data_IF_995762357562
#
_entry.id   IF_995762357562
#
_cell.length_a   1.000
_cell.length_b   1.000
_cell.length_c   1.000
_cell.angle_alpha   90.00
_cell.angle_beta   90.00
_cell.angle_gamma   90.00
#
_symmetry.space_group_name_H-M   'P 1'
#
loop_
_entity.id
_entity.type
_entity.pdbx_description
1 polymer ?
#
# COMPACT_ATOMS: atom_id res chain seq x y z
N UNK A 1 -23.40 6.49 7.59
CA UNK A 1 -22.68 8.08 7.23
C UNK A 1 -23.21 8.78 8.45
N UNK A 2 -22.51 9.03 9.06
CA UNK A 2 -22.91 10.27 10.21
C UNK A 2 -23.44 11.49 9.40
N UNK A 3 -24.44 11.50 9.77
CA UNK A 3 -24.78 13.35 9.56
C UNK A 3 -24.78 14.56 10.48
N UNK A 4 -24.07 15.37 10.45
CA UNK A 4 -24.22 16.87 11.56
C UNK A 4 -24.99 17.52 11.03
N UNK A 5 -26.53 17.68 12.10
CA UNK A 5 -27.68 18.72 11.84
C UNK A 5 -27.52 19.50 12.98
N UNK A 6 -27.23 20.79 12.99
CA UNK A 6 -27.39 21.85 14.28
C UNK A 6 -26.23 20.97 15.60
N UNK A 7 -24.97 20.81 15.14
CA UNK A 7 -24.36 20.89 15.76
C UNK A 7 -23.89 19.64 16.71
N UNK A 8 -24.83 18.36 16.22
CA UNK A 8 -24.86 17.23 16.49
C UNK A 8 -24.57 16.18 15.30
N UNK A 9 -24.03 14.84 15.37
CA UNK A 9 -23.76 13.95 15.04
C UNK A 9 -25.08 12.97 15.02
N UNK A 10 -25.67 12.45 13.58
CA UNK A 10 -26.88 11.53 13.76
C UNK A 10 -26.51 9.88 12.76
N UNK A 11 -26.80 8.88 13.36
CA UNK A 11 -27.29 8.54 14.46
C UNK A 11 -26.31 8.62 15.41
N UNK A 12 -26.45 9.13 17.12
CA UNK A 12 -26.22 9.14 17.53
C UNK A 12 -25.10 7.99 18.41
N UNK A 13 -25.43 7.06 18.06
CA UNK A 13 -23.84 5.97 18.30
C UNK A 13 -22.70 5.79 17.27
N UNK A 14 -22.38 7.01 16.77
CA UNK A 14 -21.40 7.19 15.99
C UNK A 14 -20.33 7.90 17.04
N UNK A 15 -19.32 7.71 17.83
CA UNK A 15 -18.55 9.14 18.27
C UNK A 15 -18.22 9.61 17.38
N UNK A 16 -18.19 10.65 16.93
CA UNK A 16 -17.76 11.67 15.96
C UNK A 16 -17.17 12.93 16.69
N UNK A 17 -16.31 12.59 17.66
CA UNK A 17 -15.84 13.13 18.67
C UNK A 17 -16.44 14.89 18.68
N UNK A 18 -15.92 15.62 20.11
CA UNK A 18 -16.05 17.08 20.17
C UNK A 18 -15.92 17.89 19.29
N UNK A 19 -16.61 19.03 18.93
CA UNK A 19 -16.64 20.54 17.91
C UNK A 19 -15.22 21.61 18.70
N UNK A 20 -14.51 21.28 18.44
CA UNK A 20 -13.56 22.55 19.47
C UNK A 20 -14.74 23.87 19.49
N UNK A 21 -14.57 24.67 20.12
CA UNK A 21 -15.11 25.93 21.10
C UNK A 21 -14.81 27.18 20.11
N UNK A 22 -13.70 27.02 19.22
CA UNK A 22 -13.46 27.93 18.23
C UNK A 22 -13.37 27.66 16.78
N UNK A 23 -13.87 26.35 16.72
CA UNK A 23 -14.28 25.98 15.12
C UNK A 23 -15.01 27.34 14.02
N UNK A 24 -14.34 27.83 12.91
CA UNK A 24 -15.15 28.77 12.18
C UNK A 24 -15.85 27.62 11.22
N UNK A 25 -16.73 27.47 10.42
CA UNK A 25 -17.02 27.11 9.40
C UNK A 25 -17.65 28.16 8.27
N UNK A 26 -17.20 27.42 7.23
CA UNK A 26 -17.32 28.34 5.56
C UNK A 26 -18.47 26.89 5.02
N UNK A 27 -19.45 28.03 4.54
CA UNK A 27 -20.42 27.13 3.57
C UNK A 27 -20.08 27.87 2.20
N UNK A 28 -20.07 26.41 1.42
CA UNK A 28 -19.91 27.08 0.23
C UNK A 28 -20.92 26.05 -0.89
N UNK A 29 -21.49 26.43 -1.72
CA UNK A 29 -22.19 26.33 -2.98
C UNK A 29 -21.15 25.53 -3.96
N UNK A 30 -21.89 24.04 -4.25
CA UNK A 30 -20.23 23.07 -5.61
C UNK A 30 -21.72 23.12 -6.67
N UNK A 31 -20.99 23.67 -8.07
CA UNK A 31 -21.33 23.41 -9.36
C UNK A 31 -20.87 22.23 -10.12
N UNK A 32 -21.55 21.73 -10.89
CA UNK A 32 -20.60 20.60 -11.67
C UNK A 32 -19.55 20.81 -12.44
N UNK A 33 -18.67 20.41 -11.96
CA UNK A 33 -16.78 20.64 -12.04
C UNK A 33 -16.25 21.09 -11.60
N UNK A 34 -16.70 21.66 -9.92
CA UNK A 34 -16.13 22.14 -9.15
C UNK A 34 -15.55 20.79 -8.15
N UNK A 35 -14.03 21.26 -7.76
CA UNK A 35 -13.40 20.53 -6.33
C UNK A 35 -13.08 21.40 -5.05
N UNK A 36 -13.85 20.25 -4.39
CA UNK A 36 -13.74 20.62 -2.87
C UNK A 36 -12.26 19.78 -2.55
N UNK A 37 -11.30 20.04 -1.70
CA UNK A 37 -10.12 19.28 -1.21
C UNK A 37 -10.35 19.34 0.36
N UNK A 38 -10.17 18.46 1.09
CA UNK A 38 -10.48 19.04 2.17
C UNK A 38 -8.89 17.81 3.03
N UNK A 39 -8.49 18.45 4.08
CA UNK A 39 -7.49 17.82 4.87
C UNK A 39 -7.77 16.57 5.39
N UNK A 40 -7.02 15.72 6.10
CA UNK A 40 -7.49 14.56 7.14
C UNK A 40 -7.87 15.24 8.24
N UNK A 41 -9.01 14.80 8.88
CA UNK A 41 -9.24 15.57 10.09
C UNK A 41 -10.34 16.79 9.97
N UNK A 42 -10.81 17.20 8.84
CA UNK A 42 -12.00 18.18 8.49
C UNK A 42 -13.17 17.89 8.39
N UNK A 43 -13.59 18.48 9.60
CA UNK A 43 -15.37 17.75 9.60
C UNK A 43 -15.99 19.10 8.68
N UNK A 44 -16.72 18.30 8.14
CA UNK A 44 -17.49 18.82 6.84
C UNK A 44 -18.87 17.96 6.92
N UNK A 45 -19.85 18.64 6.00
CA UNK A 45 -21.35 18.49 5.95
C UNK A 45 -21.36 18.85 4.95
N UNK A 46 -22.32 18.24 3.60
CA UNK A 46 -22.64 18.31 2.80
C UNK A 46 -24.37 17.89 2.19
N UNK A 47 -25.02 18.72 2.03
CA UNK A 47 -26.01 18.85 1.87
C UNK A 47 -26.63 19.07 0.15
N UNK A 48 -27.81 17.67 -0.48
CA UNK A 48 -27.86 17.98 -1.84
C UNK A 48 -29.02 19.37 -1.85
N UNK A 49 -28.85 20.23 -2.96
CA UNK A 49 -29.99 21.02 -3.19
C UNK A 49 -30.51 20.73 -4.52
N UNK A 50 -32.06 20.22 -4.36
CA UNK A 50 -32.48 19.25 -5.58
C UNK A 50 -31.71 18.16 -6.00
N UNK A 51 -31.31 18.00 -7.22
CA UNK A 51 -30.68 16.86 -7.81
C UNK A 51 -29.18 17.13 -7.74
N UNK A 52 -28.30 15.93 -7.00
CA UNK A 52 -26.50 16.27 -6.70
C UNK A 52 -26.43 15.07 -6.95
N UNK A 53 -25.30 14.65 -7.72
CA UNK A 53 -24.57 13.67 -7.50
C UNK A 53 -23.17 14.22 -7.41
N UNK A 54 -22.02 13.76 -6.30
CA UNK A 54 -20.49 13.66 -6.36
C UNK A 54 -20.08 12.72 -6.51
N UNK A 55 -18.76 12.85 -6.52
CA UNK A 55 -17.84 11.88 -6.26
C UNK A 55 -16.59 12.35 -5.29
N UNK A 56 -16.69 11.25 -4.83
CA UNK A 56 -15.83 11.26 -3.30
C UNK A 56 -14.45 10.72 -3.67
N UNK A 57 -13.24 11.47 -3.93
CA UNK A 57 -11.73 10.72 -3.68
C UNK A 57 -11.39 11.06 -2.50
N UNK A 58 -11.20 9.86 -1.88
CA UNK A 58 -10.10 9.89 -0.97
C UNK A 58 -8.58 9.44 -0.78
N UNK A 59 -7.88 9.74 -0.03
CA UNK A 59 -6.17 9.19 -0.09
C UNK A 59 -6.88 8.04 1.27
N UNK A 60 -6.17 6.78 1.21
CA UNK A 60 -6.05 5.89 1.99
C UNK A 60 -5.28 6.86 3.17
N UNK A 61 -5.43 6.90 4.46
CA UNK A 61 -4.56 7.52 5.37
C UNK A 61 -3.55 6.23 5.20
N UNK A 62 -2.11 6.49 5.21
CA UNK A 62 -1.32 5.17 5.32
C UNK A 62 -0.42 5.83 6.83
N UNK A 63 -0.42 5.03 7.63
CA UNK A 63 0.14 5.21 9.14
C UNK A 63 1.57 4.77 8.51
N UNK A 64 2.22 5.50 9.07
CA UNK A 64 3.88 5.20 8.97
C UNK A 64 3.97 4.22 10.48
N UNK A 65 3.27 3.87 11.57
CA UNK A 65 3.53 3.05 12.73
C UNK A 65 3.28 2.17 12.18
N UNK A 66 1.99 1.50 11.75
CA UNK A 66 2.03 0.18 10.38
C UNK A 66 2.65 -0.33 9.94
N UNK A 67 3.83 0.19 9.43
CA UNK A 67 5.03 0.67 8.64
C UNK A 67 6.27 0.03 9.38
N UNK A 68 6.70 0.63 10.54
CA UNK A 68 7.48 0.15 11.29
C UNK A 68 7.65 -0.88 12.34
N UNK A 69 5.90 -0.93 12.78
CA UNK A 69 5.51 -2.07 14.09
C UNK A 69 6.29 -3.29 13.64
N UNK A 70 6.09 -3.95 12.31
CA UNK A 70 7.04 -5.09 12.27
C UNK A 70 8.35 -5.19 12.27
N UNK A 71 8.80 -3.99 11.58
CA UNK A 71 10.14 -4.32 12.38
C UNK A 71 10.48 -4.09 13.45
N UNK A 72 9.85 -3.64 14.06
CA UNK A 72 10.05 -3.24 15.68
C UNK A 72 9.61 -4.63 16.27
N UNK A 73 9.11 -5.64 15.81
CA UNK A 73 8.42 -6.75 16.56
C UNK A 73 9.78 -7.70 16.27
N UNK A 74 9.85 -7.68 15.25
CA UNK A 74 11.47 -8.85 14.92
C UNK A 74 12.38 -8.07 15.18
N UNK A 75 12.67 -7.05 15.61
CA UNK A 75 13.79 -6.32 16.70
C UNK A 75 13.83 -7.27 17.89
N UNK A 76 12.32 -6.84 18.50
CA UNK A 76 12.28 -7.01 20.05
C UNK A 76 12.46 -8.82 19.97
N UNK A 77 11.87 -9.82 19.18
CA UNK A 77 12.01 -10.51 18.67
C UNK A 77 13.56 -11.97 18.95
N UNK A 78 14.67 -11.02 18.33
CA UNK A 78 16.01 -10.94 17.99
C UNK A 78 16.94 -10.57 19.34
N UNK A 79 15.91 -9.66 20.05
CA UNK A 79 16.97 -8.95 21.17
C UNK A 79 16.50 -9.53 22.16
N UNK A 80 17.49 -10.62 23.54
CA UNK A 80 16.97 -11.37 24.15
C UNK A 80 16.78 -10.19 25.10
N UNK A 81 17.43 -8.83 25.09
CA UNK A 81 16.92 -7.65 26.47
C UNK A 81 15.80 -7.24 26.15
N UNK A 82 14.99 -7.41 25.25
CA UNK A 82 13.77 -6.96 24.35
C UNK A 82 12.38 -7.94 24.17
N UNK A 83 12.76 -8.83 24.88
CA UNK A 83 11.73 -10.13 25.00
C UNK A 83 11.52 -10.21 26.62
N UNK A 84 11.66 -9.30 27.34
CA UNK A 84 11.69 -9.07 29.04
C UNK A 84 10.82 -7.64 29.02
N UNK A 85 10.15 -7.25 29.83
CA UNK A 85 9.60 -5.88 30.56
C UNK A 85 10.62 -5.68 32.17
N UNK A 86 10.52 -4.16 32.45
CA UNK A 86 11.66 -3.94 32.65
C UNK A 86 11.63 -4.85 33.98
N UNK A 87 12.90 -4.79 34.98
CA UNK A 87 13.11 -5.98 36.11
C UNK A 87 12.15 -5.03 37.47
N UNK A 88 11.75 -6.23 38.15
CA UNK A 88 10.63 -6.15 39.18
C UNK A 88 11.66 -5.66 40.25
N UNK A 89 11.62 -4.59 40.93
CA UNK A 89 12.46 -3.81 41.61
C UNK A 89 11.46 -4.41 43.30
N UNK A 90 12.48 -4.20 43.95
CA UNK A 90 12.31 -3.74 45.42
C UNK A 90 12.17 -2.57 46.26
N UNK A 91 11.88 -1.74 45.64
CA UNK A 91 12.13 -0.05 45.82
C UNK A 91 11.30 0.53 45.89
N UNK A 92 10.76 1.24 47.08
CA UNK A 92 9.77 1.59 46.84
C UNK A 92 8.65 2.32 46.66
N UNK A 93 7.48 1.90 45.57
CA UNK A 93 6.54 2.82 44.71
C UNK A 93 5.81 4.01 45.18
N UNK A 94 6.16 4.64 45.60
CA UNK A 94 4.60 5.64 46.02
C UNK A 94 4.49 6.90 45.36
N UNK A 95 3.84 6.19 44.47
CA UNK A 95 3.22 7.57 43.35
C UNK A 95 4.10 7.77 41.97
N UNK A 96 5.56 7.42 42.23
CA UNK A 96 6.51 7.97 41.45
C UNK A 96 6.71 6.54 40.84
N UNK A 97 7.69 6.44 39.66
CA UNK A 97 7.81 4.84 38.68
C UNK A 97 9.62 5.21 39.84
N UNK A 98 10.33 4.15 40.51
CA UNK A 98 11.17 3.95 40.60
C UNK A 98 12.51 4.66 39.77
N UNK A 99 13.54 4.60 40.08
CA UNK A 99 14.33 5.48 39.44
C UNK A 99 15.18 4.29 38.65
N UNK A 100 15.79 3.36 39.03
CA UNK A 100 15.65 2.21 38.46
C UNK A 100 14.95 1.94 36.82
N UNK A 101 13.85 1.98 37.21
CA UNK A 101 12.76 1.10 35.97
C UNK A 101 13.07 2.53 35.40
N UNK A 102 12.96 3.68 35.33
CA UNK A 102 12.98 4.86 34.48
C UNK A 102 14.19 4.90 33.97
N UNK A 103 15.44 4.38 34.29
CA UNK A 103 16.57 3.95 33.60
C UNK A 103 16.70 3.18 32.73
N UNK A 104 16.31 1.99 33.23
CA UNK A 104 15.75 1.02 32.30
C UNK A 104 15.05 1.60 30.65
N UNK A 105 13.88 2.45 31.01
CA UNK A 105 13.14 2.39 30.18
C UNK A 105 13.42 3.43 29.21
N UNK A 106 14.41 4.25 29.70
CA UNK A 106 15.83 5.52 29.12
C UNK A 106 16.91 4.54 28.18
N UNK A 107 17.34 3.82 28.57
CA UNK A 107 18.19 2.57 28.14
C UNK A 107 17.51 1.74 27.00
N UNK A 108 16.30 1.43 27.06
CA UNK A 108 15.64 0.70 26.36
C UNK A 108 15.31 1.73 24.88
N UNK A 109 14.49 2.79 25.56
CA UNK A 109 14.58 4.07 23.89
C UNK A 109 15.74 4.48 23.61
N UNK A 110 16.95 4.50 23.93
CA UNK A 110 18.02 5.07 23.14
C UNK A 110 18.10 4.19 22.51
N UNK A 111 18.31 2.57 22.79
CA UNK A 111 18.67 1.34 21.85
C UNK A 111 17.83 1.19 20.72
N UNK A 112 16.06 1.95 20.43
CA UNK A 112 15.09 1.62 19.88
C UNK A 112 15.35 2.87 18.85
N UNK A 113 15.98 4.12 19.36
CA UNK A 113 16.48 5.48 18.96
C UNK A 113 17.77 5.05 17.73
N UNK A 114 18.66 4.28 18.10
CA UNK A 114 19.73 3.85 16.77
C UNK A 114 19.48 2.96 16.26
N UNK A 115 18.63 2.13 16.33
CA UNK A 115 17.98 1.12 15.70
C UNK A 115 16.87 1.89 14.42
N UNK A 116 16.09 2.40 14.65
CA UNK A 116 15.33 2.92 14.04
C UNK A 116 16.36 4.20 13.27
N UNK A 117 17.01 4.41 13.43
CA UNK A 117 17.96 5.04 12.27
C UNK A 117 18.84 4.22 11.63
N UNK A 118 19.29 3.37 12.03
CA UNK A 118 20.21 2.59 11.78
C UNK A 118 19.32 1.57 10.49
N UNK A 119 18.12 1.98 10.98
CA UNK A 119 17.07 0.81 9.70
C UNK A 119 17.07 1.96 8.50
N UNK A 120 16.68 3.26 9.26
CA UNK A 120 16.35 4.32 8.27
C UNK A 120 17.06 4.94 7.38
N UNK A 121 18.56 4.46 7.69
CA UNK A 121 19.74 5.03 7.05
C UNK A 121 19.84 3.48 5.45
N UNK A 122 19.28 2.75 5.71
CA UNK A 122 19.57 1.46 4.26
C UNK A 122 18.13 1.77 3.92
N UNK A 123 18.02 2.02 2.82
CA UNK A 123 16.64 2.00 1.74
C UNK A 123 16.14 1.01 1.72
N UNK A 124 16.90 0.07 1.60
CA UNK A 124 16.29 -1.28 0.87
C UNK A 124 15.68 -1.36 1.72
N UNK A 125 15.86 -1.18 3.25
CA UNK A 125 15.05 -1.96 4.47
C UNK A 125 13.77 -1.68 4.20
N UNK A 126 13.52 -0.50 3.97
CA UNK A 126 11.80 0.07 3.86
C UNK A 126 11.27 -0.31 2.57
N UNK A 127 11.81 -0.74 1.60
CA UNK A 127 10.80 -0.92 0.25
C UNK A 127 9.77 -2.02 0.86
N UNK A 128 9.92 -3.08 1.02
CA UNK A 128 9.02 -4.27 1.97
C UNK A 128 8.03 -3.55 2.14
N UNK A 129 8.15 -2.65 3.86
CA UNK A 129 7.36 -2.12 4.12
C UNK A 129 6.60 -1.08 3.92
N UNK A 130 7.18 -0.19 2.63
CA UNK A 130 6.93 0.77 1.88
C UNK A 130 5.85 -0.03 0.73
N UNK A 131 6.40 -0.80 -0.34
CA UNK A 131 5.36 -1.43 -0.91
C UNK A 131 4.14 -2.47 -0.24
N UNK A 132 4.54 -3.13 0.81
CA UNK A 132 2.90 -3.65 1.50
C UNK A 132 2.10 -2.30 1.93
N UNK A 133 2.70 -1.18 2.15
CA UNK A 133 1.36 -0.28 2.72
C UNK A 133 0.72 0.60 0.94
N UNK A 134 1.39 -0.09 -0.31
CA UNK A 134 0.26 0.23 -1.29
C UNK A 134 -1.22 -1.04 -1.70
N UNK A 135 -0.60 -2.05 -0.62
CA UNK A 135 -1.55 -3.50 -0.75
C UNK A 135 -2.47 -3.27 0.00
N UNK A 136 -2.39 -2.41 0.67
CA UNK A 136 -3.97 -2.40 2.13
C UNK A 136 -4.84 -1.10 1.25
N UNK A 137 -6.14 -2.09 1.67
CA UNK A 137 -7.72 -1.44 1.41
C UNK A 137 -7.56 -0.37 2.65
N UNK A 138 -8.04 0.94 2.20
CA UNK A 138 -8.45 1.59 3.68
C UNK A 138 -10.11 0.87 3.73
N UNK A 139 -9.88 1.58 5.38
CA UNK A 139 -11.50 1.06 6.19
C UNK A 139 -12.68 0.96 5.48
N UNK A 140 -13.31 -0.12 5.97
CA UNK A 140 -14.58 -0.74 5.33
C UNK A 140 -14.97 -0.81 4.23
N UNK A 141 -15.06 -2.34 4.38
CA UNK A 141 -15.95 -2.90 3.08
C UNK A 141 -15.34 -3.71 2.11
N UNK A 142 -13.96 -2.98 1.78
CA UNK A 142 -13.02 -3.14 0.65
C UNK A 142 -12.72 -4.39 0.68
N UNK A 143 -12.50 -5.38 -0.84
CA UNK A 143 -12.16 -6.50 -0.53
C UNK A 143 -11.51 -6.64 -1.89
N UNK A 144 -10.34 -7.49 -2.10
CA UNK A 144 -8.87 -7.24 -2.76
C UNK A 144 -10.04 -8.05 -4.12
N UNK A 145 -9.70 -7.58 -5.54
CA UNK A 145 -10.37 -8.34 -6.47
C UNK A 145 -10.03 -10.17 -6.37
N UNK A 146 -11.19 -10.82 -6.84
CA UNK A 146 -11.04 -12.05 -7.17
C UNK A 146 -9.60 -12.37 -7.81
N UNK A 147 -8.99 -13.58 -7.67
CA UNK A 147 -7.96 -14.21 -8.43
C UNK A 147 -8.71 -14.81 -9.75
N UNK A 148 -8.31 -14.25 -11.12
CA UNK A 148 -9.15 -14.42 -12.43
C UNK A 148 -8.32 -15.80 -12.81
N UNK A 149 -9.40 -16.31 -13.91
CA UNK A 149 -8.94 -17.86 -13.79
C UNK A 149 -8.24 -17.20 -15.15
N UNK A 150 -7.45 -18.23 -15.61
CA UNK A 150 -6.22 -17.90 -16.81
C UNK A 150 -7.41 -17.73 -17.83
N UNK A 151 -6.71 -17.23 -18.95
CA UNK A 151 -7.62 -17.12 -20.22
C UNK A 151 -7.15 -18.50 -21.54
N UNK A 152 -8.22 -18.48 -22.31
CA UNK A 152 -7.14 -19.17 -23.68
C UNK A 152 -6.60 -18.51 -23.95
N UNK A 153 -5.47 -18.49 -23.91
CA UNK A 153 -4.63 -18.00 -24.80
C UNK A 153 -4.08 -18.44 -26.29
N UNK A 154 -3.35 -17.80 -27.13
CA UNK A 154 -3.01 -18.15 -28.23
C UNK A 154 -1.73 -17.45 -28.77
N UNK A 155 -0.81 -17.49 -29.28
CA UNK A 155 0.42 -17.38 -29.53
C UNK A 155 0.35 -15.65 -30.10
N UNK A 156 -0.83 -15.55 -30.94
CA UNK A 156 -1.17 -14.16 -31.35
C UNK A 156 -1.94 -13.19 -30.21
N UNK A 157 -2.08 -14.16 -29.26
CA UNK A 157 -2.64 -13.03 -28.40
C UNK A 157 -2.03 -11.85 -27.62
N UNK A 158 -2.23 -10.55 -27.61
CA UNK A 158 -1.79 -9.52 -26.63
C UNK A 158 -2.19 -9.22 -25.82
N UNK A 159 -1.30 -8.74 -24.53
CA UNK A 159 -1.40 -8.75 -23.42
C UNK A 159 -1.11 -7.03 -23.01
N UNK A 160 -1.56 -6.45 -21.85
CA UNK A 160 -0.97 -5.06 -21.32
C UNK A 160 -1.17 -5.31 -20.21
N UNK A 161 -0.19 -4.32 -19.70
CA UNK A 161 -0.66 -3.87 -18.13
C UNK A 161 -1.38 -3.19 -17.41
N UNK A 162 -2.78 -3.24 -17.10
CA UNK A 162 -4.20 -2.89 -16.36
C UNK A 162 -3.45 -1.45 -16.25
N UNK A 163 -2.30 -1.08 -15.16
CA UNK A 163 -2.23 0.22 -14.41
C UNK A 163 -0.59 1.00 -14.76
N UNK A 164 -0.52 0.97 -16.03
CA UNK A 164 1.01 1.29 -16.23
C UNK A 164 1.38 2.82 -15.59
N UNK A 165 2.32 3.07 -14.71
CA UNK A 165 3.57 2.14 -15.02
C UNK A 165 3.83 0.96 -13.77
N UNK A 166 4.17 -0.44 -14.26
CA UNK A 166 4.14 -0.88 -12.95
C UNK A 166 5.17 -0.82 -12.02
N UNK A 167 5.04 -0.62 -10.71
CA UNK A 167 5.90 -0.14 -9.42
C UNK A 167 5.91 -1.22 -8.70
N UNK A 168 7.63 -1.61 -9.07
CA UNK A 168 8.26 -2.59 -8.27
C UNK A 168 9.66 -2.31 -7.46
N UNK A 169 10.29 -2.99 -6.95
CA UNK A 169 11.68 -2.99 -6.35
C UNK A 169 12.54 -3.91 -6.10
N UNK A 170 13.47 -4.03 -6.91
CA UNK A 170 14.35 -5.43 -6.77
C UNK A 170 15.35 -4.88 -5.43
N UNK A 171 15.33 -6.24 -4.58
CA UNK A 171 16.54 -6.18 -3.60
C UNK A 171 16.40 -7.60 -2.86
N UNK A 172 17.27 -7.95 -2.29
CA UNK A 172 17.88 -9.46 -1.48
C UNK A 172 17.50 -10.50 -2.47
N UNK A 173 17.75 -10.19 -4.16
CA UNK A 173 17.76 -11.35 -4.84
C UNK A 173 16.48 -11.48 -5.52
N UNK A 174 15.56 -10.67 -5.08
CA UNK A 174 14.06 -10.95 -5.23
C UNK A 174 13.91 -9.41 -6.02
N UNK A 175 12.28 -9.25 -6.81
CA UNK A 175 11.53 -8.70 -7.31
C UNK A 175 10.37 -9.01 -6.84
N UNK A 176 9.76 -7.15 -5.60
CA UNK A 176 8.44 -7.13 -5.55
C UNK A 176 7.60 -6.25 -5.69
N UNK A 177 6.39 -6.35 -6.10
CA UNK A 177 5.11 -5.76 -6.60
C UNK A 177 4.21 -5.71 -5.96
N UNK A 178 3.52 -4.66 -5.43
CA UNK A 178 1.96 -4.26 -5.12
C UNK A 178 0.93 -4.82 -5.86
N UNK A 179 0.18 -5.67 -5.45
CA UNK A 179 -1.53 -5.75 -6.19
C UNK A 179 -2.23 -5.75 -4.75
N UNK A 180 -3.86 -5.75 -5.64
CA UNK A 180 -4.86 -6.13 -4.43
C UNK A 180 -4.80 -6.79 -3.68
N UNK A 181 -4.35 -8.60 -3.99
CA UNK A 181 -3.80 -9.44 -3.61
C UNK A 181 -2.58 -9.49 -2.37
N UNK A 182 -2.30 -8.48 -2.27
CA UNK A 182 -0.87 -8.25 -1.28
C UNK A 182 0.17 -8.66 -2.45
N UNK A 183 1.58 -8.13 -1.57
CA UNK A 183 3.16 -8.17 -2.34
C UNK A 183 2.89 -9.79 -3.52
N UNK A 184 3.42 -9.34 -4.48
CA UNK A 184 3.79 -10.59 -5.37
C UNK A 184 5.50 -9.99 -5.66
N UNK A 185 6.14 -11.71 -5.43
CA UNK A 185 7.58 -11.38 -5.42
C UNK A 185 8.09 -12.57 -6.06
N UNK A 186 9.20 -12.10 -6.93
CA UNK A 186 9.75 -12.94 -8.10
C UNK A 186 11.20 -13.12 -7.98
N UNK A 187 11.94 -13.85 -8.40
CA UNK A 187 13.44 -13.79 -8.78
C UNK A 187 13.66 -12.49 -9.33
N UNK A 188 14.86 -11.89 -8.66
CA UNK A 188 15.68 -10.62 -9.52
C UNK A 188 15.93 -10.45 -11.06
N UNK A 189 16.03 -11.85 -11.53
CA UNK A 189 16.08 -11.95 -12.96
C UNK A 189 14.73 -12.00 -13.82
N UNK A 190 14.15 -11.82 -13.10
CA UNK A 190 12.30 -10.89 -13.69
C UNK A 190 12.18 -9.68 -13.67
N UNK A 191 12.94 -8.79 -13.64
CA UNK A 191 12.97 -7.76 -13.71
C UNK A 191 13.28 -6.93 -14.76
N UNK A 192 13.79 -7.07 -15.50
CA UNK A 192 14.37 -7.05 -16.81
C UNK A 192 12.57 -7.12 -17.39
N UNK A 193 12.49 -8.37 -17.38
CA UNK A 193 10.77 -8.28 -18.20
C UNK A 193 9.96 -7.67 -17.22
N UNK A 194 9.52 -7.35 -15.86
CA UNK A 194 8.88 -6.35 -15.76
C UNK A 194 9.17 -4.97 -16.56
N UNK A 195 10.48 -4.61 -16.46
CA UNK A 195 10.73 -3.16 -16.98
C UNK A 195 10.28 -2.84 -18.24
N UNK A 196 10.45 -4.03 -19.38
CA UNK A 196 9.87 -4.46 -20.90
C UNK A 196 7.71 -4.33 -20.79
N UNK A 197 7.40 -5.16 -20.15
CA UNK A 197 6.26 -4.60 -19.53
C UNK A 197 5.34 -3.45 -19.92
N UNK A 198 6.24 -2.35 -18.98
CA UNK A 198 6.04 -1.73 -18.32
C UNK A 198 6.48 -0.16 -19.76
N UNK A 199 6.86 -0.43 -20.42
CA UNK A 199 7.53 0.33 -21.63
C UNK A 199 6.74 0.01 -22.91
N UNK A 200 6.19 -0.81 -22.88
CA UNK A 200 5.10 -1.21 -23.67
C UNK A 200 3.62 -0.72 -24.60
N UNK A 201 3.21 0.02 -24.37
CA UNK A 201 1.87 0.76 -24.40
C UNK A 201 0.87 -0.52 -25.22
N UNK A 202 1.77 -0.60 -26.51
CA UNK A 202 0.75 -1.20 -27.96
C UNK A 202 0.36 -2.89 -26.82
N UNK A 203 1.33 -2.95 -25.69
CA UNK A 203 1.14 -4.58 -25.29
C UNK A 203 2.33 -5.20 -25.73
N UNK A 204 2.05 -6.33 -25.47
CA UNK A 204 2.91 -7.84 -25.85
C UNK A 204 2.14 -8.94 -26.00
N UNK A 205 2.89 -9.65 -26.90
CA UNK A 205 2.37 -11.14 -26.94
C UNK A 205 3.60 -12.15 -26.11
N UNK A 206 3.47 -13.24 -25.23
CA UNK A 206 3.65 -14.08 -25.22
C UNK A 206 5.40 -14.60 -26.18
N UNK A 207 5.25 -14.88 -26.82
CA UNK A 207 6.00 -15.29 -27.31
C UNK A 207 7.14 -14.29 -27.91
N UNK A 208 6.94 -12.43 -28.09
CA UNK A 208 7.48 -12.03 -27.68
C UNK A 208 8.54 -11.55 -26.29
N UNK A 209 8.50 -11.70 -25.66
CA UNK A 209 8.33 -12.14 -24.48
C UNK A 209 9.41 -12.50 -23.97
N UNK A 210 8.98 -14.31 -24.56
CA UNK A 210 10.62 -15.12 -24.41
C UNK A 210 11.20 -15.08 -25.63
N UNK A 211 11.16 -14.52 -26.85
CA UNK A 211 12.17 -14.21 -27.65
C UNK A 211 13.30 -13.32 -26.99
N UNK A 212 12.70 -12.20 -26.50
CA UNK A 212 13.47 -10.95 -26.23
C UNK A 212 14.55 -10.76 -24.97
N UNK A 213 14.43 -12.15 -24.50
CA UNK A 213 14.70 -12.81 -22.76
C UNK A 213 16.08 -13.90 -23.12
N UNK A 214 16.61 -13.71 -24.07
CA UNK A 214 17.58 -14.26 -24.24
C UNK A 214 19.32 -14.06 -24.03
N UNK A 215 19.76 -14.17 -22.76
CA UNK A 215 20.36 -13.84 -21.79
C UNK A 215 21.07 -14.78 -20.52
N UNK A 216 21.80 -14.73 -20.37
CA UNK A 216 22.44 -16.06 -19.88
C UNK A 216 21.90 -16.18 -18.14
N UNK A 217 21.67 -14.97 -17.54
CA UNK A 217 20.38 -15.12 -16.57
C UNK A 217 19.50 -14.62 -16.25
N UNK A 218 18.95 -14.93 -17.76
CA UNK A 218 17.08 -15.13 -17.57
C UNK A 218 16.55 -15.92 -16.91
N UNK A 219 15.17 -15.88 -16.90
CA UNK A 219 14.45 -16.63 -16.32
C UNK A 219 14.22 -18.08 -17.30
N UNK A 220 14.21 -19.02 -17.07
CA UNK A 220 13.61 -20.29 -17.89
C UNK A 220 12.17 -20.32 -18.46
N UNK A 221 12.24 -20.44 -19.53
CA UNK A 221 10.71 -20.24 -20.57
C UNK A 221 9.58 -21.00 -19.72
N UNK A 222 9.57 -22.05 -18.77
CA UNK A 222 8.72 -22.35 -18.27
C UNK A 222 7.87 -21.45 -16.92
N UNK A 223 9.16 -20.88 -16.11
CA UNK A 223 9.27 -19.95 -14.79
C UNK A 223 8.72 -18.73 -15.63
N UNK A 224 9.22 -18.18 -16.86
CA UNK A 224 8.60 -16.71 -17.63
C UNK A 224 7.08 -16.69 -17.55
N UNK A 225 6.47 -18.26 -18.22
CA UNK A 225 5.39 -18.70 -18.19
C UNK A 225 4.54 -18.28 -17.02
N UNK A 226 4.71 -19.07 -15.76
CA UNK A 226 4.57 -18.91 -14.59
C UNK A 226 3.85 -17.48 -13.85
N UNK A 227 5.46 -16.90 -14.18
CA UNK A 227 5.83 -15.67 -13.48
C UNK A 227 4.16 -14.41 -14.25
N UNK A 228 4.22 -14.75 -15.93
CA UNK A 228 2.88 -13.64 -16.34
C UNK A 228 1.11 -14.70 -16.14
N UNK A 229 1.41 -15.83 -15.81
CA UNK A 229 0.21 -16.68 -15.30
C UNK A 229 -0.06 -15.39 -13.85
N UNK A 230 0.89 -15.34 -13.11
CA UNK A 230 0.83 -14.95 -11.61
C UNK A 230 0.39 -13.53 -11.89
N UNK A 231 1.01 -12.94 -12.53
CA UNK A 231 0.47 -11.05 -13.09
C UNK A 231 -1.34 -11.24 -13.30
N UNK A 232 -1.10 -12.13 -14.56
CA UNK A 232 -2.48 -12.53 -15.31
C UNK A 232 -3.73 -12.79 -13.95
N UNK A 233 -3.40 -13.40 -13.37
CA UNK A 233 -4.38 -14.16 -12.09
C UNK A 233 -4.59 -12.53 -10.75
N UNK A 234 -3.86 -12.01 -10.75
CA UNK A 234 -3.62 -10.52 -10.23
C UNK A 234 -4.20 -9.58 -10.79
N UNK A 235 -4.77 -9.60 -11.83
CA UNK A 235 -4.97 -8.45 -12.44
C UNK A 235 -4.28 -7.42 -12.94
N UNK A 236 -2.81 -7.39 -12.70
CA UNK A 236 -1.75 -6.81 -13.25
C UNK A 236 -1.75 -6.78 -15.13
N UNK A 237 -1.85 -7.70 -15.05
CA UNK A 237 -2.00 -7.89 -16.67
C UNK A 237 -3.09 -8.43 -17.68
N UNK A 238 -3.74 -7.99 -18.49
CA UNK A 238 -5.01 -8.45 -19.25
C UNK A 238 -4.60 -8.80 -20.65
N UNK A 239 -5.52 -9.66 -21.11
CA UNK A 239 -5.96 -9.73 -22.10
C UNK A 239 -5.99 -8.33 -22.91
N UNK A 240 -5.49 -7.96 -24.37
CA UNK A 240 -6.23 -6.39 -25.11
C UNK A 240 -7.18 -7.48 -25.51
N UNK A 241 -8.85 -6.73 -25.30
CA UNK A 241 -9.71 -7.13 -26.41
C UNK A 241 -10.00 -6.45 -27.63
N UNK A 242 -8.84 -5.58 -27.88
CA UNK A 242 -9.26 -4.93 -28.83
C UNK A 242 -8.04 -5.47 -30.45
N UNK A 243 -8.84 -6.13 -31.34
CA UNK A 243 -8.46 -6.26 -32.70
C UNK A 243 -7.40 -5.01 -33.41
N UNK A 244 -6.49 -5.19 -33.17
CA UNK A 244 -5.62 -4.05 -33.91
C UNK A 244 -6.15 -3.51 -35.03
N UNK A 245 -7.16 -2.49 -34.72
CA UNK A 245 -6.94 -1.62 -36.08
C UNK A 245 -5.87 -1.43 -37.14
N UNK A 246 -5.19 -1.88 -37.57
CA UNK A 246 -3.72 -1.53 -38.35
C UNK A 246 -4.13 -0.03 -38.59
N UNK A 247 -2.97 1.32 -38.36
CA UNK A 247 -3.18 2.26 -38.26
C UNK A 247 -2.82 2.29 -39.97
N UNK A 248 -3.56 2.60 -40.99
CA UNK A 248 -3.40 2.65 -42.33
C UNK A 248 -2.56 4.17 -41.95
N UNK A 249 -1.63 4.27 -43.07
CA UNK A 249 -0.87 5.64 -43.15
C UNK A 249 -1.91 6.66 -43.76
#
# INVERSE_FOLDING_TARGET
NATYFEGRAEPADIDVGTLPDDMAFQEVELNPGDLLCLPAGAWHAARGVGYSLALNLYFAPRNLFDQLAPLLQEFAASHDSWRGGPPVTLDDAHGNLPDTVSDYMRDRLAEFQTLVSETLAEPESMSTPWLTSLTQGPYTGWQPDPVLPLPAASATDRFLVVMPPLRFIASGGRVSLPCDNGLLDFPANFAPILRRLSSEPAGFSIPDIIAGTQSADAPPQAEVIAHLQTLFRNGIIAKSDAPHMAQQT
#
